data_IF_673844314339
#
_entry.id   IF_673844314339
#
_cell.length_a   1.000
_cell.length_b   1.000
_cell.length_c   1.000
_cell.angle_alpha   90.00
_cell.angle_beta   90.00
_cell.angle_gamma   90.00
#
_symmetry.space_group_name_H-M   'P 1'
#
loop_
_entity.id
_entity.type
_entity.pdbx_description
1 polymer ?
#
# COMPACT_ATOMS: atom_id res chain seq x y z
N UNK A 1 27.24 61.77 -21.16
CA UNK A 1 27.80 60.57 -21.48
C UNK A 1 27.95 59.33 -20.12
N UNK A 2 26.93 58.96 -19.58
CA UNK A 2 27.60 58.37 -17.97
C UNK A 2 26.65 57.05 -17.88
N UNK A 3 25.52 56.66 -18.34
CA UNK A 3 24.78 56.22 -17.90
C UNK A 3 24.22 54.28 -18.64
N UNK A 4 25.53 54.32 -19.30
CA UNK A 4 25.56 52.99 -20.53
C UNK A 4 26.23 52.29 -19.63
N UNK A 5 27.55 52.27 -18.94
CA UNK A 5 27.97 51.40 -17.96
C UNK A 5 27.14 50.76 -17.18
N UNK A 6 26.51 51.15 -15.95
CA UNK A 6 25.44 50.69 -15.20
C UNK A 6 25.08 49.33 -15.57
N UNK A 7 24.04 49.41 -16.79
CA UNK A 7 23.29 48.44 -17.23
C UNK A 7 24.27 46.97 -17.33
N UNK A 8 25.62 47.03 -18.08
CA UNK A 8 25.94 45.88 -18.67
C UNK A 8 26.85 45.19 -16.77
N UNK A 9 27.04 45.89 -16.03
CA UNK A 9 27.65 45.23 -14.74
C UNK A 9 26.41 44.08 -13.97
N UNK A 10 25.27 45.07 -13.99
CA UNK A 10 24.50 44.57 -13.40
C UNK A 10 23.93 43.14 -13.90
N UNK A 11 24.01 42.98 -15.66
CA UNK A 11 23.56 41.49 -16.61
C UNK A 11 24.86 40.38 -16.57
N UNK A 12 25.66 41.39 -16.10
CA UNK A 12 26.99 40.03 -16.03
C UNK A 12 26.64 39.22 -14.64
N UNK A 13 26.79 40.40 -13.48
CA UNK A 13 26.44 39.80 -12.01
C UNK A 13 25.22 39.17 -11.73
N UNK A 14 24.50 39.11 -12.83
CA UNK A 14 23.05 37.96 -12.75
C UNK A 14 23.46 37.43 -13.15
N UNK A 15 24.12 36.63 -14.23
CA UNK A 15 24.35 35.64 -15.02
C UNK A 15 25.77 34.54 -14.31
N UNK A 16 26.18 35.66 -13.02
CA UNK A 16 27.27 34.95 -12.52
C UNK A 16 25.88 34.13 -11.03
N UNK A 17 25.63 34.66 -10.23
CA UNK A 17 24.78 34.44 -9.54
C UNK A 17 23.51 33.44 -9.86
N UNK A 18 22.93 33.44 -11.06
CA UNK A 18 22.20 32.15 -11.68
C UNK A 18 23.03 30.82 -11.90
N UNK A 19 23.95 31.00 -12.14
CA UNK A 19 25.19 29.87 -12.47
C UNK A 19 25.28 29.46 -11.56
N UNK A 20 26.03 29.81 -10.19
CA UNK A 20 25.97 29.45 -8.98
C UNK A 20 24.83 29.19 -8.69
N UNK A 21 23.81 29.39 -8.35
CA UNK A 21 22.80 29.13 -7.62
C UNK A 21 21.98 27.98 -8.58
N UNK A 22 22.38 27.56 -9.67
CA UNK A 22 22.10 26.04 -10.48
C UNK A 22 23.00 25.43 -10.29
N UNK A 23 24.51 25.29 -10.28
CA UNK A 23 25.68 24.07 -10.00
C UNK A 23 25.73 24.16 -8.05
N UNK A 24 24.96 25.02 -7.16
CA UNK A 24 24.26 24.61 -5.90
C UNK A 24 23.43 24.02 -6.16
N UNK A 25 22.35 24.54 -6.76
CA UNK A 25 20.95 22.89 -6.56
C UNK A 25 21.27 21.76 -7.48
N UNK A 26 22.27 21.71 -8.26
CA UNK A 26 22.47 20.43 -9.00
C UNK A 26 23.85 19.27 -7.57
N UNK A 27 24.48 20.25 -7.13
CA UNK A 27 25.21 19.49 -5.84
C UNK A 27 24.39 19.14 -4.60
N UNK A 28 23.39 20.13 -4.13
CA UNK A 28 22.39 19.86 -3.22
C UNK A 28 21.46 18.70 -3.77
N UNK A 29 21.17 18.25 -5.24
CA UNK A 29 20.32 17.36 -5.78
C UNK A 29 21.04 16.16 -5.44
N UNK A 30 22.05 16.34 -6.34
CA UNK A 30 22.87 14.85 -6.10
C UNK A 30 23.56 14.59 -4.35
N UNK A 31 23.45 15.26 -3.42
CA UNK A 31 23.54 14.81 -2.14
C UNK A 31 22.14 14.16 -2.03
N UNK A 32 21.05 14.88 -2.07
CA UNK A 32 19.90 14.00 -1.76
C UNK A 32 19.79 12.98 -2.31
N UNK A 33 20.44 12.52 -3.76
CA UNK A 33 19.73 11.10 -4.42
C UNK A 33 21.00 10.22 -3.88
N UNK A 34 22.54 10.62 -3.08
CA UNK A 34 23.29 9.60 -2.58
C UNK A 34 22.94 9.77 -1.44
N UNK A 35 22.22 10.23 -0.40
CA UNK A 35 21.52 10.05 1.42
C UNK A 35 20.29 9.73 0.83
N UNK A 36 19.66 8.98 -0.02
CA UNK A 36 18.37 9.06 -0.49
C UNK A 36 17.53 7.90 1.05
N UNK A 37 18.38 7.11 1.47
CA UNK A 37 18.03 6.26 2.42
C UNK A 37 17.83 7.07 3.79
N UNK A 38 18.38 7.99 4.08
CA UNK A 38 18.05 9.65 5.46
C UNK A 38 16.97 10.45 4.99
N UNK A 39 16.67 10.00 3.62
CA UNK A 39 15.35 11.56 3.60
C UNK A 39 13.98 10.87 4.41
N UNK A 40 13.85 11.88 5.25
CA UNK A 40 12.73 11.54 6.24
C UNK A 40 11.71 11.25 5.75
N UNK A 41 11.48 11.91 4.50
CA UNK A 41 10.22 11.98 3.69
C UNK A 41 9.71 10.41 3.12
N UNK A 42 10.55 10.46 2.54
CA UNK A 42 11.19 8.17 1.33
C UNK A 42 10.94 7.73 2.65
N UNK A 43 11.53 7.67 3.77
CA UNK A 43 11.52 6.53 5.09
C UNK A 43 10.40 6.44 5.46
N UNK A 44 9.43 7.73 6.17
CA UNK A 44 8.49 7.35 5.89
C UNK A 44 7.40 7.53 5.18
N UNK A 45 7.26 7.74 4.05
CA UNK A 45 6.14 7.06 2.63
C UNK A 45 6.45 5.61 2.86
N UNK A 46 7.87 5.07 3.00
CA UNK A 46 7.96 3.18 3.08
C UNK A 46 7.45 3.04 3.99
N UNK A 47 7.75 3.57 5.31
CA UNK A 47 6.87 2.83 6.48
C UNK A 47 5.49 2.56 5.83
N UNK A 48 4.92 3.52 6.06
CA UNK A 48 3.37 3.25 5.52
C UNK A 48 2.99 2.42 4.71
N UNK A 49 3.78 2.02 3.66
CA UNK A 49 3.20 1.69 2.46
C UNK A 49 4.04 0.12 2.98
N UNK A 50 4.71 -0.18 4.31
CA UNK A 50 5.31 -1.53 5.07
C UNK A 50 4.34 -1.72 6.12
N UNK A 51 3.26 -0.68 6.67
CA UNK A 51 2.95 -1.03 7.48
C UNK A 51 1.62 -1.84 7.33
N UNK A 52 0.88 -1.37 5.93
CA UNK A 52 -0.10 -1.65 5.01
C UNK A 52 0.28 -3.15 4.63
N UNK A 53 1.33 -3.25 4.23
CA UNK A 53 1.78 -4.71 3.62
C UNK A 53 1.58 -5.45 4.69
N UNK A 54 2.03 -5.52 6.01
CA UNK A 54 2.11 -6.13 7.31
C UNK A 54 1.06 -6.45 7.56
N UNK A 55 -0.56 -5.30 7.78
CA UNK A 55 -1.84 -5.41 7.89
C UNK A 55 -2.20 -6.91 6.73
N UNK A 56 -1.99 -6.43 6.23
CA UNK A 56 -2.67 -7.33 4.97
C UNK A 56 -2.15 -8.77 4.91
N UNK A 57 -0.77 -9.12 5.29
CA UNK A 57 0.15 -9.82 5.16
C UNK A 57 -1.28 -10.53 6.57
N UNK A 58 -1.26 -9.84 7.80
CA UNK A 58 -2.23 -11.15 8.59
C UNK A 58 -3.32 -10.97 8.49
N UNK A 59 -4.03 -10.09 7.98
CA UNK A 59 -5.55 -10.41 7.13
C UNK A 59 -5.62 -11.64 5.99
N UNK A 60 -4.67 -11.91 5.30
CA UNK A 60 -4.07 -13.13 4.36
C UNK A 60 -4.12 -14.57 5.04
N UNK A 61 -3.40 -14.40 5.80
CA UNK A 61 -3.28 -15.92 6.71
C UNK A 61 -4.40 -15.99 7.91
N UNK A 62 -5.09 -15.04 8.02
CA UNK A 62 -6.80 -15.26 8.55
C UNK A 62 -7.36 -15.91 7.47
N UNK A 63 -7.49 -15.10 6.02
CA UNK A 63 -8.20 -15.67 4.85
C UNK A 63 -8.21 -16.90 4.60
N UNK A 64 -6.53 -17.64 4.84
CA UNK A 64 -6.27 -18.92 4.27
C UNK A 64 -6.32 -19.86 5.58
N UNK A 65 -6.24 -19.57 6.46
CA UNK A 65 -6.61 -20.74 7.88
C UNK A 65 -8.30 -20.76 7.87
N UNK A 66 -9.08 -19.63 7.43
CA UNK A 66 -10.48 -19.73 7.77
C UNK A 66 -10.70 -20.94 6.03
N UNK A 67 -10.25 -20.55 5.12
CA UNK A 67 -10.39 -21.67 3.70
C UNK A 67 -9.98 -23.17 4.00
N UNK A 68 -9.01 -23.11 4.90
CA UNK A 68 -7.98 -24.34 5.20
C UNK A 68 -9.51 -25.24 6.12
N UNK A 69 -9.83 -24.47 7.05
CA UNK A 69 -10.84 -25.13 8.14
C UNK A 69 -12.26 -25.06 7.51
N UNK A 70 -12.76 -24.73 6.38
CA UNK A 70 -13.90 -24.61 5.55
C UNK A 70 -13.54 -26.00 4.82
N UNK A 71 -12.68 -26.08 3.84
CA UNK A 71 -11.96 -26.97 3.00
C UNK A 71 -12.11 -28.96 3.89
N UNK A 72 -11.57 -28.37 5.01
CA UNK A 72 -11.50 -30.04 5.94
C UNK A 72 -12.85 -30.50 6.47
N UNK A 73 -14.32 -29.31 6.90
CA UNK A 73 -15.20 -29.20 6.94
C UNK A 73 -15.92 -29.91 6.01
N UNK A 74 -15.92 -29.77 5.14
CA UNK A 74 -16.53 -30.44 3.64
C UNK A 74 -16.07 -31.33 3.28
N UNK A 75 -14.88 -31.91 3.10
CA UNK A 75 -14.20 -33.05 2.79
C UNK A 75 -14.53 -34.55 4.30
N UNK A 76 -14.73 -34.08 5.36
CA UNK A 76 -15.05 -34.91 6.44
C UNK A 76 -16.99 -35.32 6.02
N UNK A 77 -17.70 -34.53 5.90
CA UNK A 77 -18.83 -34.82 5.42
C UNK A 77 -19.10 -35.66 4.05
N UNK A 78 -18.03 -35.56 3.35
CA UNK A 78 -18.31 -36.15 1.91
C UNK A 78 -17.81 -37.52 2.42
N UNK A 79 -17.14 -37.70 3.04
CA UNK A 79 -16.68 -39.13 3.73
C UNK A 79 -17.62 -39.96 4.65
N UNK A 80 -18.89 -39.25 5.27
CA UNK A 80 -20.49 -39.89 6.25
C UNK A 80 -21.08 -40.68 4.85
N UNK A 81 -21.19 -39.81 4.09
CA UNK A 81 -22.52 -40.43 2.99
C UNK A 81 -22.65 -41.63 2.74
N UNK A 82 -21.64 -42.47 2.92
CA UNK A 82 -21.51 -43.84 1.79
C UNK A 82 -22.28 -44.88 2.29
N UNK A 83 -23.99 -45.05 3.80
CA UNK A 83 -24.37 -46.03 4.12
C UNK A 83 -25.62 -45.48 3.92
N UNK A 84 -26.51 -44.37 4.07
CA UNK A 84 -27.21 -43.77 4.35
C UNK A 84 -28.07 -42.61 2.88
N UNK A 85 -28.68 -43.49 2.40
CA UNK A 85 -29.61 -42.34 1.29
C UNK A 85 -30.52 -41.59 2.18
N UNK A 86 -30.07 -40.31 2.77
CA UNK A 86 -30.21 -39.02 2.63
C UNK A 86 -30.01 -37.55 2.12
N UNK A 87 -31.10 -37.27 1.19
CA UNK A 87 -30.89 -36.36 0.34
C UNK A 87 -30.71 -35.01 0.47
N UNK A 88 -30.05 -34.39 1.43
CA UNK A 88 -29.46 -33.55 1.38
C UNK A 88 -27.72 -33.49 1.41
N UNK A 89 -27.29 -32.43 0.68
CA UNK A 89 -25.98 -31.58 0.73
C UNK A 89 -25.84 -30.29 0.94
N UNK A 90 -26.25 -30.13 2.22
CA UNK A 90 -26.56 -28.82 3.16
C UNK A 90 -24.97 -28.38 2.75
N UNK A 91 -23.82 -28.46 2.69
CA UNK A 91 -22.25 -27.88 2.19
C UNK A 91 -22.03 -28.14 0.96
N UNK A 92 -22.31 -28.33 -0.22
CA UNK A 92 -22.35 -27.92 -1.77
C UNK A 92 -23.01 -26.34 -1.73
N UNK A 93 -24.13 -25.93 -0.65
CA UNK A 93 -23.91 -24.31 -0.67
C UNK A 93 -22.93 -23.72 -0.28
N UNK A 94 -21.87 -23.96 0.10
CA UNK A 94 -20.28 -23.44 0.97
C UNK A 94 -19.76 -23.04 -0.75
N UNK A 95 -19.47 -24.14 -1.77
CA UNK A 95 -18.29 -23.54 -2.74
C UNK A 95 -18.88 -21.99 -2.60
N UNK A 96 -19.56 -21.17 -3.24
CA UNK A 96 -19.43 -20.08 -3.41
C UNK A 96 -19.16 -19.17 -2.46
N UNK A 97 -18.98 -19.61 -0.81
CA UNK A 97 -18.19 -18.77 0.35
C UNK A 97 -17.21 -18.96 0.04
N UNK A 98 -16.53 -20.43 0.30
CA UNK A 98 -15.24 -21.11 -0.29
C UNK A 98 -14.41 -19.89 -1.48
N UNK A 99 -14.74 -19.93 -2.20
CA UNK A 99 -14.52 -19.37 -3.53
C UNK A 99 -14.37 -17.54 -3.45
N UNK A 100 -15.27 -16.92 -2.74
CA UNK A 100 -15.45 -15.29 -2.34
C UNK A 100 -14.23 -15.37 -1.86
N UNK A 101 -13.69 -16.38 -0.09
CA UNK A 101 -12.83 -15.98 0.57
C UNK A 101 -11.37 -16.17 -0.20
N UNK A 102 -11.38 -17.17 -1.17
CA UNK A 102 -9.84 -17.35 -2.06
C UNK A 102 -9.78 -16.36 -2.84
N UNK A 103 -10.55 -15.69 -3.46
CA UNK A 103 -10.48 -14.48 -4.20
C UNK A 103 -10.17 -13.12 -3.49
N UNK A 104 -10.65 -12.75 -2.36
CA UNK A 104 -10.63 -11.99 -1.15
C UNK A 104 -9.19 -12.10 -1.15
N UNK A 105 -8.45 -13.14 -0.66
CA UNK A 105 -7.06 -13.89 -0.20
C UNK A 105 -5.93 -13.45 -1.02
N UNK A 106 -6.54 -13.65 -1.97
CA UNK A 106 -5.10 -13.67 -3.52
C UNK A 106 -5.44 -12.04 -3.57
N UNK A 107 -6.66 -11.28 -3.37
CA UNK A 107 -6.78 -9.61 -3.71
C UNK A 107 -5.41 -8.88 -2.20
N UNK A 108 -6.07 -9.49 -1.53
CA UNK A 108 -4.89 -9.40 -0.04
C UNK A 108 -3.83 -9.64 -0.30
N UNK A 109 -3.52 -10.81 -0.96
CA UNK A 109 -2.06 -11.25 -1.04
C UNK A 109 -1.07 -10.21 -2.31
N UNK A 110 -1.83 -9.90 -3.40
CA UNK A 110 -1.53 -9.20 -4.05
C UNK A 110 -1.06 -7.81 -3.50
N UNK A 111 -1.98 -7.24 -2.85
CA UNK A 111 -1.88 -5.77 -2.06
C UNK A 111 -1.10 -5.75 -1.24
N UNK A 112 -0.40 -6.64 -0.62
CA UNK A 112 0.53 -7.08 0.47
C UNK A 112 2.16 -7.28 -0.28
N UNK A 113 2.20 -7.80 -1.48
CA UNK A 113 3.53 -8.13 -2.15
C UNK A 113 3.29 -6.44 -3.14
N UNK A 114 2.47 -5.38 -3.62
CA UNK A 114 2.50 -4.70 -3.60
C UNK A 114 2.81 -3.16 -3.01
N UNK A 115 2.87 -3.54 -1.86
CA UNK A 115 2.78 -2.49 -0.90
C UNK A 115 4.12 -2.76 -0.08
N UNK A 116 4.80 -3.95 -0.53
CA UNK A 116 5.80 -4.18 0.03
C UNK A 116 7.04 -3.70 -1.04
N UNK A 117 6.58 -4.54 -1.93
CA UNK A 117 7.82 -3.72 -2.92
C UNK A 117 7.77 -2.08 -3.04
N UNK A 118 6.55 -1.52 -3.01
CA UNK A 118 6.47 -0.05 -2.89
C UNK A 118 7.30 0.43 -2.06
N UNK A 119 7.09 0.14 -0.75
CA UNK A 119 8.05 0.15 0.51
C UNK A 119 9.51 0.83 0.02
N UNK A 120 9.89 -0.70 -0.32
CA UNK A 120 11.72 -0.96 -0.78
C UNK A 120 11.65 0.32 -2.05
N UNK A 121 10.86 0.37 -3.06
CA UNK A 121 11.11 1.19 -4.01
C UNK A 121 10.89 2.75 -3.77
N UNK A 122 10.31 2.80 -2.67
CA UNK A 122 10.59 4.24 -2.49
C UNK A 122 11.63 5.71 -2.09
N UNK A 123 12.93 4.50 -1.41
CA UNK A 123 13.98 4.83 -1.65
C UNK A 123 14.66 5.28 -2.94
N UNK A 124 14.91 3.83 -3.73
CA UNK A 124 15.45 4.21 -5.22
C UNK A 124 15.00 5.21 -6.22
N UNK A 125 13.35 5.36 -5.67
CA UNK A 125 12.88 6.09 -6.53
C UNK A 125 13.09 7.55 -6.77
N UNK A 126 12.46 7.78 -4.97
CA UNK A 126 13.67 8.90 -4.80
C UNK A 126 14.90 9.94 -5.11
N UNK A 127 15.60 8.76 -5.30
CA UNK A 127 16.88 8.78 -5.71
C UNK A 127 17.41 9.22 -7.44
N UNK A 128 16.31 8.32 -7.74
CA UNK A 128 16.33 8.77 -9.16
C UNK A 128 15.37 10.27 -9.51
N UNK A 129 15.10 10.52 -8.98
CA UNK A 129 13.81 11.89 -9.29
C UNK A 129 15.64 12.82 -8.81
N UNK A 130 16.12 12.65 -7.89
CA UNK A 130 16.74 13.80 -7.42
C UNK A 130 17.64 14.01 -8.42
N UNK A 131 18.24 12.76 -9.09
CA UNK A 131 19.55 12.46 -10.19
C UNK A 131 18.69 13.35 -11.13
N UNK A 132 17.64 13.02 -11.58
CA UNK A 132 16.54 14.23 -12.55
C UNK A 132 17.25 15.56 -12.83
N UNK A 133 16.69 15.99 -11.18
CA UNK A 133 16.59 17.47 -10.83
C UNK A 133 18.52 17.62 -11.08
N UNK A 134 19.28 17.54 -10.51
CA UNK A 134 20.80 17.35 -10.84
C UNK A 134 20.80 17.62 -11.74
N UNK A 135 20.20 16.24 -13.48
CA UNK A 135 20.79 16.68 -14.46
C UNK A 135 20.42 17.91 -15.46
N UNK A 136 18.85 18.23 -14.50
CA UNK A 136 17.93 19.70 -15.46
C UNK A 136 18.72 20.74 -14.70
N UNK A 137 19.39 21.00 -13.71
CA UNK A 137 20.18 22.08 -12.96
C UNK A 137 21.51 22.13 -14.31
N UNK A 138 22.43 21.16 -14.19
CA UNK A 138 23.75 20.63 -15.30
C UNK A 138 22.91 21.34 -16.51
N UNK A 139 21.92 21.01 -17.19
CA UNK A 139 21.66 20.59 -18.45
C UNK A 139 21.15 22.98 -18.67
N UNK A 140 20.43 23.23 -17.34
CA UNK A 140 20.22 24.58 -17.60
C UNK A 140 21.59 25.74 -17.38
N UNK A 141 22.55 25.16 -16.96
CA UNK A 141 24.17 25.60 -16.66
C UNK A 141 24.65 25.44 -17.88
N UNK A 142 24.33 25.02 -18.92
CA UNK A 142 25.54 24.71 -19.78
C UNK A 142 24.88 24.69 -21.23
N UNK A 143 23.54 24.85 -21.38
CA UNK A 143 22.50 25.33 -22.06
C UNK A 143 21.30 25.29 -21.94
N UNK A 144 21.11 26.70 -21.16
CA UNK A 144 19.62 27.60 -21.06
C UNK A 144 18.84 27.28 -21.99
N UNK A 145 17.37 26.93 -21.99
CA UNK A 145 16.23 27.43 -22.41
C UNK A 145 15.90 26.05 -23.34
N UNK A 146 16.77 24.92 -22.95
CA UNK A 146 16.51 23.57 -23.46
C UNK A 146 15.06 22.85 -23.18
N UNK A 147 14.56 22.40 -23.67
CA UNK A 147 12.96 22.00 -23.52
C UNK A 147 12.85 20.54 -21.88
N UNK A 148 14.35 19.85 -22.79
CA UNK A 148 14.58 18.71 -21.90
C UNK A 148 15.40 18.56 -20.33
N UNK A 149 16.11 20.01 -20.31
CA UNK A 149 15.86 20.18 -19.10
C UNK A 149 14.85 20.75 -17.64
N UNK A 150 13.49 21.02 -18.33
CA UNK A 150 12.10 21.36 -18.51
C UNK A 150 11.73 20.00 -18.05
N UNK A 151 11.74 18.75 -18.68
CA UNK A 151 11.01 17.75 -18.54
C UNK A 151 11.58 16.63 -17.59
N UNK A 152 13.55 16.79 -17.76
CA UNK A 152 13.78 16.45 -16.41
C UNK A 152 13.37 16.86 -14.83
N UNK A 153 13.43 18.12 -14.69
CA UNK A 153 12.90 18.89 -13.81
C UNK A 153 11.46 18.46 -13.37
N UNK A 154 10.79 18.58 -14.30
CA UNK A 154 9.08 17.99 -13.83
C UNK A 154 9.25 16.81 -13.17
N UNK A 155 9.65 15.99 -14.27
CA UNK A 155 9.68 14.51 -13.68
C UNK A 155 10.40 14.12 -12.35
N UNK A 156 11.46 14.68 -12.84
CA UNK A 156 12.43 15.01 -10.92
C UNK A 156 11.86 15.10 -9.24
N UNK A 157 11.12 16.72 -10.03
CA UNK A 157 10.27 17.23 -8.94
C UNK A 157 9.25 16.01 -8.18
N UNK A 158 8.46 15.53 -9.76
CA UNK A 158 7.64 13.89 -9.07
C UNK A 158 7.65 13.21 -8.62
N UNK A 159 8.86 12.57 -8.87
CA UNK A 159 9.72 11.34 -7.77
C UNK A 159 10.32 11.59 -7.09
N UNK A 160 10.67 12.91 -6.52
CA UNK A 160 11.82 12.79 -5.44
C UNK A 160 10.36 13.44 -4.33
N UNK A 161 9.53 13.71 -4.79
CA UNK A 161 8.89 14.97 -3.68
C UNK A 161 7.16 14.66 -3.64
N UNK A 162 6.62 14.89 -4.81
CA UNK A 162 5.04 14.58 -5.06
C UNK A 162 5.14 13.39 -4.73
N UNK A 163 5.83 11.69 -5.23
CA UNK A 163 5.16 10.69 -5.01
C UNK A 163 5.34 10.44 -3.48
N UNK A 164 6.42 10.77 -2.71
CA UNK A 164 6.79 9.96 -1.75
C UNK A 164 5.52 10.96 -0.47
N UNK A 165 5.47 12.45 -0.79
CA UNK A 165 4.60 13.41 -0.21
C UNK A 165 3.41 12.98 -0.45
N UNK A 166 2.48 12.26 -1.44
CA UNK A 166 1.48 11.69 -1.32
C UNK A 166 1.30 11.03 -0.80
N UNK A 167 2.11 9.62 -0.76
CA UNK A 167 1.90 8.86 0.19
C UNK A 167 2.01 8.96 1.67
N UNK A 168 2.92 9.97 2.10
CA UNK A 168 3.09 10.80 3.50
C UNK A 168 1.69 11.65 3.97
N UNK A 169 1.39 12.33 2.93
CA UNK A 169 -0.06 12.75 3.57
C UNK A 169 -1.28 11.75 3.62
N UNK A 170 -1.07 11.11 2.60
CA UNK A 170 -2.20 9.51 2.49
C UNK A 170 -2.40 8.89 3.83
N UNK A 171 -0.87 8.78 4.84
CA UNK A 171 -0.99 7.93 5.73
C UNK A 171 -1.37 9.02 6.73
N UNK A 172 -1.70 10.03 7.09
CA UNK A 172 -2.54 10.77 7.86
C UNK A 172 -3.99 10.69 7.71
N UNK A 173 -3.92 11.27 6.13
CA UNK A 173 -5.76 11.29 5.92
C UNK A 173 -6.71 9.92 5.94
N UNK A 174 -5.83 8.80 5.38
CA UNK A 174 -7.06 7.84 5.29
C UNK A 174 -6.74 7.07 6.70
N UNK A 175 -5.71 7.36 7.74
CA UNK A 175 -6.26 6.81 8.99
C UNK A 175 -7.28 6.88 9.25
N UNK A 176 -7.99 8.35 9.18
CA UNK A 176 -8.47 9.15 10.14
C UNK A 176 -9.92 8.63 9.54
N UNK A 177 -10.02 8.41 7.62
CA UNK A 177 -10.85 8.58 6.99
C UNK A 177 -11.69 7.21 7.13
N UNK A 178 -10.77 6.39 7.61
CA UNK A 178 -11.01 4.65 7.33
C UNK A 178 -11.02 4.09 8.55
N UNK A 179 -10.84 5.01 10.03
CA UNK A 179 -10.80 4.16 10.93
C UNK A 179 -12.11 3.34 11.64
N UNK A 180 -13.13 4.35 11.47
CA UNK A 180 -14.72 3.57 12.20
C UNK A 180 -14.96 1.90 11.32
N UNK A 181 -14.84 2.13 9.90
CA UNK A 181 -14.72 1.08 8.89
C UNK A 181 -13.97 0.19 9.11
N UNK A 182 -12.98 0.07 9.61
CA UNK A 182 -11.39 -0.57 9.86
C UNK A 182 -12.16 -1.12 11.43
N UNK A 183 -12.09 -0.61 12.33
CA UNK A 183 -12.54 -1.40 13.58
C UNK A 183 -13.84 -1.31 13.84
N UNK A 184 -14.98 -1.03 13.05
CA UNK A 184 -16.24 -1.86 13.15
C UNK A 184 -15.86 -3.28 12.28
N UNK A 185 -15.39 -3.49 11.21
CA UNK A 185 -15.04 -4.61 10.77
C UNK A 185 -14.26 -5.70 11.21
N UNK A 186 -12.97 -5.05 12.04
CA UNK A 186 -11.91 -5.85 12.33
C UNK A 186 -12.62 -6.24 14.04
N UNK A 187 -13.57 -5.66 14.87
CA UNK A 187 -14.64 -6.16 15.60
C UNK A 187 -15.45 -7.39 15.19
N UNK A 188 -15.99 -7.32 13.92
CA UNK A 188 -16.72 -8.22 13.81
C UNK A 188 -15.74 -9.48 13.23
N UNK A 189 -14.56 -9.51 12.82
CA UNK A 189 -13.75 -10.66 12.31
C UNK A 189 -13.41 -11.56 13.81
N UNK A 190 -12.73 -10.23 14.75
CA UNK A 190 -12.55 -10.58 15.74
C UNK A 190 -13.35 -11.63 16.70
N UNK A 191 -14.84 -11.06 16.43
CA UNK A 191 -15.97 -11.73 17.36
C UNK A 191 -15.93 -13.25 16.81
N UNK A 192 -16.12 -13.18 15.29
CA UNK A 192 -16.22 -14.85 14.35
C UNK A 192 -15.69 -15.18 14.66
N UNK A 193 -13.89 -15.06 14.74
CA UNK A 193 -13.15 -15.88 14.81
C UNK A 193 -12.24 -15.97 15.92
N UNK A 194 -12.88 -15.72 16.94
CA UNK A 194 -12.04 -15.90 18.83
C UNK A 194 -13.17 -16.81 19.03
N UNK A 195 -14.00 -17.87 18.39
CA UNK A 195 -14.42 -18.95 18.34
C UNK A 195 -13.53 -20.30 17.67
N UNK A 196 -12.75 -19.73 16.76
CA UNK A 196 -11.68 -20.56 16.39
C UNK A 196 -10.44 -20.87 16.78
N UNK A 197 -9.95 -19.71 17.73
CA UNK A 197 -8.73 -20.21 18.44
C UNK A 197 -8.44 -21.52 19.01
N UNK A 198 -8.40 -22.98 18.47
CA UNK A 198 -7.53 -23.78 19.31
C UNK A 198 -6.59 -23.95 19.92
N UNK A 199 -7.44 -25.15 20.72
CA UNK A 199 -6.29 -25.24 22.49
C UNK A 199 -4.70 -25.28 22.34
N UNK A 200 -4.39 -24.75 22.60
CA UNK A 200 -2.77 -24.57 22.66
C UNK A 200 -2.06 -26.32 22.60
N UNK A 201 -0.68 -25.31 21.51
CA UNK A 201 -0.04 -26.39 21.08
C UNK A 201 1.46 -26.51 22.24
N UNK A 202 0.96 -27.44 23.39
CA UNK A 202 1.88 -27.59 24.39
C UNK A 202 2.85 -28.96 23.89
N UNK A 203 4.04 -29.53 23.79
CA UNK A 203 4.56 -30.11 22.56
C UNK A 203 4.78 -31.43 23.56
N UNK A 204 4.12 -31.50 24.58
CA UNK A 204 4.16 -33.10 25.14
C UNK A 204 2.83 -33.74 25.26
N UNK A 205 2.18 -33.61 24.29
CA UNK A 205 0.70 -35.13 24.51
C UNK A 205 0.83 -36.01 23.34
N UNK A 206 0.89 -37.15 24.22
CA UNK A 206 1.01 -38.73 23.52
C UNK A 206 0.25 -38.61 22.33
N UNK A 207 0.73 -39.69 21.21
CA UNK A 207 0.02 -39.79 20.23
C UNK A 207 -1.37 -40.31 20.23
N UNK A 208 -1.57 -41.14 21.50
CA UNK A 208 -3.02 -41.53 22.00
C UNK A 208 -4.11 -40.34 22.39
N UNK A 209 -3.37 -39.26 23.04
CA UNK A 209 -4.27 -38.07 23.65
C UNK A 209 -4.43 -37.54 22.03
N UNK A 210 -3.81 -37.46 20.98
CA UNK A 210 -3.84 -36.77 19.78
C UNK A 210 -5.07 -37.65 19.33
N UNK A 211 -5.02 -38.38 19.07
CA UNK A 211 -5.86 -40.06 18.55
C UNK A 211 -7.56 -39.36 19.39
N UNK A 212 -7.57 -39.08 20.55
CA UNK A 212 -8.23 -39.63 21.45
C UNK A 212 -9.04 -37.79 21.05
N UNK A 213 -8.15 -36.80 21.56
CA UNK A 213 -8.68 -35.51 21.08
C UNK A 213 -9.17 -34.90 19.60
N UNK A 214 -8.44 -35.46 18.85
CA UNK A 214 -8.87 -35.87 17.45
C UNK A 214 -10.21 -36.12 17.03
N UNK A 215 -10.64 -37.17 17.67
CA UNK A 215 -12.50 -37.54 17.83
C UNK A 215 -13.55 -36.68 18.32
N UNK A 216 -12.60 -36.35 19.35
CA UNK A 216 -13.97 -34.75 20.12
C UNK A 216 -13.23 -33.61 19.12
N UNK A 217 -12.50 -32.85 18.74
CA UNK A 217 -12.22 -32.24 17.97
C UNK A 217 -12.85 -32.23 16.35
N UNK A 218 -13.37 -33.36 15.47
CA UNK A 218 -13.89 -33.53 15.27
C UNK A 218 -15.95 -32.88 15.06
N UNK A 219 -15.89 -32.93 16.44
CA UNK A 219 -17.39 -32.59 16.60
C UNK A 219 -17.28 -31.33 16.77
N UNK A 220 -16.51 -30.61 17.84
CA UNK A 220 -15.85 -29.30 17.70
C UNK A 220 -15.80 -28.03 16.81
N UNK A 221 -14.94 -28.97 15.45
CA UNK A 221 -14.58 -28.67 14.03
C UNK A 221 -15.84 -28.85 13.65
N UNK A 222 -16.79 -29.39 13.19
CA UNK A 222 -18.59 -29.28 13.24
C UNK A 222 -19.35 -28.49 14.14
N UNK A 223 -19.18 -28.07 14.73
CA UNK A 223 -19.70 -27.26 15.87
C UNK A 223 -19.57 -25.77 15.27
N UNK A 224 -18.17 -25.43 14.86
CA UNK A 224 -17.37 -24.53 14.71
C UNK A 224 -17.65 -24.06 13.59
N UNK A 225 -17.52 -25.06 12.07
CA UNK A 225 -18.26 -24.49 11.03
C UNK A 225 -19.10 -24.16 10.71
N UNK A 226 -20.64 -24.64 11.73
CA UNK A 226 -21.71 -24.60 11.79
C UNK A 226 -22.08 -22.78 12.11
N UNK A 227 -21.19 -22.82 12.94
CA UNK A 227 -20.74 -21.12 13.64
C UNK A 227 -20.58 -20.06 12.56
N UNK A 228 -19.28 -20.38 11.68
CA UNK A 228 -18.77 -20.05 10.65
C UNK A 228 -19.61 -19.69 9.49
N UNK A 229 -20.73 -20.91 9.25
CA UNK A 229 -21.31 -20.82 8.14
C UNK A 229 -22.65 -19.96 8.49
N UNK A 230 -22.92 -19.69 9.50
CA UNK A 230 -24.20 -18.65 10.20
C UNK A 230 -23.72 -18.16 9.78
N UNK A 231 -22.42 -17.11 9.81
CA UNK A 231 -21.71 -15.58 10.19
C UNK A 231 -21.38 -15.62 8.81
N UNK A 232 -21.21 -16.73 7.50
CA UNK A 232 -20.53 -16.32 6.24
C UNK A 232 -20.08 -14.85 5.58
N UNK A 233 -21.76 -14.89 5.80
CA UNK A 233 -22.07 -13.34 4.58
C UNK A 233 -21.67 -12.16 5.50
N UNK A 234 -21.76 -12.10 6.92
CA UNK A 234 -20.95 -10.99 7.88
C UNK A 234 -19.66 -11.00 7.31
N UNK A 235 -19.21 -12.28 7.40
CA UNK A 235 -17.69 -12.61 7.69
C UNK A 235 -16.72 -11.78 6.41
N UNK A 236 -17.57 -12.35 5.20
CA UNK A 236 -17.06 -12.23 3.97
C UNK A 236 -17.27 -10.39 3.84
N UNK A 237 -18.58 -10.13 3.97
CA UNK A 237 -18.49 -8.52 4.11
C UNK A 237 -17.34 -7.90 4.62
N UNK A 238 -17.19 -7.96 5.82
CA UNK A 238 -16.46 -7.51 6.63
C UNK A 238 -14.75 -7.47 5.86
N UNK A 239 -14.66 -8.54 5.80
CA UNK A 239 -13.27 -8.80 4.84
C UNK A 239 -12.92 -8.10 3.42
N UNK A 240 -14.10 -7.87 3.04
CA UNK A 240 -14.41 -6.96 1.50
C UNK A 240 -14.58 -5.58 1.98
N UNK A 241 -15.10 -4.77 3.48
CA UNK A 241 -14.76 -4.00 3.62
C UNK A 241 -13.59 -3.30 3.95
N UNK A 242 -12.84 -4.37 4.76
CA UNK A 242 -11.38 -4.03 4.86
C UNK A 242 -10.20 -4.50 3.78
N UNK A 243 -10.55 -4.93 2.45
CA UNK A 243 -10.28 -4.94 1.50
C UNK A 243 -9.84 -3.44 0.80
N UNK A 244 -11.55 -3.22 0.86
CA UNK A 244 -11.70 -1.71 -0.11
C UNK A 244 -11.08 -0.63 0.54
N UNK A 245 -10.68 -0.69 2.51
CA UNK A 245 -9.90 0.31 3.09
C UNK A 245 -8.37 0.01 2.41
N UNK A 246 -8.15 -1.01 2.73
CA UNK A 246 -6.76 -1.69 1.57
C UNK A 246 -6.55 -0.82 0.24
N UNK A 247 -7.54 -1.01 -0.60
CA UNK A 247 -7.42 -0.19 -1.74
C UNK A 247 -7.48 1.03 -2.03
N UNK A 248 -8.20 1.71 -0.66
CA UNK A 248 -8.19 3.19 -0.48
C UNK A 248 -7.26 3.45 -0.13
N UNK A 249 -6.52 3.48 0.64
CA UNK A 249 -4.89 3.60 1.55
C UNK A 249 -4.07 3.62 0.96
N UNK A 250 -3.82 2.32 -0.08
CA UNK A 250 -2.58 2.08 -1.20
C UNK A 250 -2.58 2.69 -2.73
N UNK A 251 -3.92 2.77 -2.91
CA UNK A 251 -3.95 3.37 -4.74
C UNK A 251 -5.08 4.28 -4.49
N UNK A 252 -6.12 4.76 -4.00
CA UNK A 252 -6.76 5.53 -4.25
C UNK A 252 -6.70 7.04 -3.97
N UNK A 253 -6.41 7.04 -2.68
CA UNK A 253 -5.95 7.88 -1.46
C UNK A 253 -4.76 8.74 -2.49
N UNK A 254 -3.52 8.06 -2.54
CA UNK A 254 -2.30 8.09 -2.47
C UNK A 254 -1.96 8.77 -4.28
N UNK A 255 -2.79 8.32 -4.85
CA UNK A 255 -2.99 8.83 -6.45
C UNK A 255 -3.65 9.54 -6.48
N UNK A 256 -5.09 9.99 -5.87
CA UNK A 256 -5.76 11.24 -5.70
C UNK A 256 -4.44 12.54 -5.16
N UNK A 257 -3.77 12.26 -4.42
CA UNK A 257 -3.45 13.37 -3.77
C UNK A 257 -2.20 13.70 -5.26
N UNK A 258 -1.59 12.36 -5.80
CA UNK A 258 -0.58 12.81 -6.54
C UNK A 258 -0.70 13.47 -7.50
N UNK A 259 -2.27 12.94 -7.92
CA UNK A 259 -2.83 13.74 -9.61
C UNK A 259 -3.35 15.41 -8.94
N UNK A 260 -3.61 15.78 -7.35
CA UNK A 260 -3.98 16.90 -7.40
C UNK A 260 -2.51 17.92 -7.30
N UNK A 261 -1.34 17.16 -6.67
CA UNK A 261 0.36 18.33 -6.79
C UNK A 261 0.26 18.11 -8.73
N UNK A 262 0.14 17.37 -9.45
CA UNK A 262 0.27 17.53 -10.77
C UNK A 262 -0.25 18.56 -11.60
N UNK A 263 -1.41 18.39 -11.01
CA UNK A 263 -2.58 19.56 -11.58
C UNK A 263 -1.96 20.92 -10.91
N UNK A 264 -2.23 21.15 -9.66
CA UNK A 264 -1.48 22.22 -9.27
C UNK A 264 -0.22 22.90 -9.60
N UNK A 265 0.43 21.84 -9.61
CA UNK A 265 1.96 22.71 -10.59
C UNK A 265 1.64 22.97 -11.77
N UNK A 266 1.28 21.93 -12.95
CA UNK A 266 0.51 23.15 -14.11
C UNK A 266 -0.21 24.18 -14.19
N UNK A 267 -1.17 24.51 -12.88
CA UNK A 267 -1.72 25.45 -12.88
C UNK A 267 -0.82 26.66 -12.69
N UNK A 268 -0.05 26.59 -11.38
CA UNK A 268 0.94 27.78 -11.42
C UNK A 268 1.88 27.89 -12.90
N UNK A 269 2.55 26.77 -13.34
CA UNK A 269 2.97 27.36 -14.30
C UNK A 269 2.82 27.78 -15.23
N UNK A 270 1.00 27.71 -15.37
CA UNK A 270 0.52 28.48 -16.65
C UNK A 270 0.20 29.66 -16.23
N UNK A 271 -0.72 30.09 -14.68
CA UNK A 271 -0.72 31.63 -13.94
C UNK A 271 0.59 32.31 -14.16
N UNK A 272 2.25 32.13 -14.16
CA UNK A 272 3.19 32.40 -14.18
C UNK A 272 3.40 32.86 -15.56
N UNK A 273 2.95 32.63 -16.52
CA UNK A 273 2.91 32.95 -18.14
C UNK A 273 2.01 34.15 -18.72
N UNK A 274 0.87 34.82 -17.61
CA UNK A 274 -0.44 35.32 -17.94
C UNK A 274 0.27 37.06 -17.33
N UNK A 275 1.65 36.81 -16.14
CA UNK A 275 1.91 37.89 -16.06
C UNK A 275 3.51 38.91 -16.47
N UNK A 276 3.41 38.13 -17.62
CA UNK A 276 4.85 38.89 -18.14
C UNK A 276 4.25 39.07 -20.05
N UNK A 277 2.76 39.06 -20.24
CA UNK A 277 1.73 39.74 -21.26
C UNK A 277 1.41 41.51 -21.06
#
# INVERSE_FOLDING_TARGET
MTRETTSFERTAERRRWTGFALLAGAALSVLLALFYAHNPVSTKAAGYASTVSAASAGTYVTLRTLNAVLSTAQEVEMGVGLGVSGSAQPLKMLEPIDDTIERIADAVFALMVFSGVLAVAMGPVGAVGFAMMAGAFLLWWLAPGQVLGRRLASYGVFLALALPLSFLLSSSVADHMTREVWEENEAVIARITSSIDTPDSGAEAGWFDRMRSGLTEMESYRTLAGTIFDQADELVASYVAILAVYVFRIFLLPALLAGGFFVAARWLAESGRGLQR
#
